data_IF_240594608949
#
_entry.id   IF_240594608949
#
_cell.length_a   1.000
_cell.length_b   1.000
_cell.length_c   1.000
_cell.angle_alpha   90.00
_cell.angle_beta   90.00
_cell.angle_gamma   90.00
#
_symmetry.space_group_name_H-M   'P 1'
#
loop_
_entity.id
_entity.type
_entity.pdbx_description
1 polymer ?
#
# COMPACT_ATOMS: atom_id res chain seq x y z
N UNK A 1 -25.37 10.33 -19.64
CA UNK A 1 -24.01 11.20 -18.76
C UNK A 1 -23.43 9.82 -18.33
N UNK A 2 -23.38 8.83 -18.22
CA UNK A 2 -22.41 7.88 -17.56
C UNK A 2 -21.13 6.89 -17.69
N UNK A 3 -20.55 7.61 -18.61
CA UNK A 3 -19.03 6.66 -18.99
C UNK A 3 -18.16 7.83 -18.74
N UNK A 4 -18.22 8.83 -18.24
CA UNK A 4 -16.75 9.29 -17.49
C UNK A 4 -16.24 9.14 -16.54
N UNK A 5 -17.27 9.19 -15.46
CA UNK A 5 -16.66 9.12 -13.61
C UNK A 5 -16.08 7.51 -13.73
N UNK A 6 -16.77 6.46 -14.02
CA UNK A 6 -15.84 5.10 -14.02
C UNK A 6 -14.52 4.66 -14.34
N UNK A 7 -14.06 5.65 -15.65
CA UNK A 7 -12.71 6.03 -15.99
C UNK A 7 -11.86 6.42 -15.01
N UNK A 8 -12.04 7.66 -14.77
CA UNK A 8 -11.65 8.57 -13.57
C UNK A 8 -11.30 7.85 -12.21
N UNK A 9 -12.18 6.88 -11.73
CA UNK A 9 -12.06 6.30 -10.90
C UNK A 9 -10.93 4.96 -11.08
N UNK A 10 -10.98 4.48 -11.89
CA UNK A 10 -9.81 3.18 -11.93
C UNK A 10 -8.26 3.45 -12.33
N UNK A 11 -8.91 4.88 -13.13
CA UNK A 11 -6.87 5.35 -13.46
C UNK A 11 -6.52 5.94 -12.11
N UNK A 12 -7.55 6.27 -11.21
CA UNK A 12 -6.92 6.77 -9.97
C UNK A 12 -6.84 5.47 -8.71
N UNK A 13 -7.56 4.48 -8.97
CA UNK A 13 -6.81 4.04 -8.22
C UNK A 13 -5.93 2.59 -8.62
N UNK A 14 -5.66 2.43 -9.65
CA UNK A 14 -3.92 2.35 -10.47
C UNK A 14 -3.21 3.37 -10.28
N UNK A 15 -3.30 4.37 -10.08
CA UNK A 15 -2.47 5.52 -9.84
C UNK A 15 -1.72 5.35 -8.45
N UNK A 16 -2.73 5.81 -7.82
CA UNK A 16 -2.65 5.43 -6.09
C UNK A 16 -2.24 4.53 -5.67
N UNK A 17 -2.59 3.38 -6.25
CA UNK A 17 -1.62 2.40 -5.86
C UNK A 17 0.02 2.25 -6.01
N UNK A 18 0.39 2.50 -7.62
CA UNK A 18 1.60 2.62 -7.93
C UNK A 18 2.36 3.93 -6.95
N UNK A 19 1.63 4.88 -7.27
CA UNK A 19 2.40 5.90 -6.41
C UNK A 19 2.77 5.36 -4.96
N UNK A 20 1.49 5.25 -4.11
CA UNK A 20 1.96 4.66 -2.50
C UNK A 20 3.40 3.48 -2.80
N UNK A 21 3.44 2.48 -3.51
CA UNK A 21 4.65 1.96 -3.93
C UNK A 21 6.15 2.70 -3.88
N UNK A 22 5.74 3.57 -5.11
CA UNK A 22 6.96 3.95 -5.32
C UNK A 22 7.05 5.17 -4.55
N UNK A 23 6.47 5.59 -3.36
CA UNK A 23 6.98 6.68 -1.90
C UNK A 23 7.65 5.78 -1.47
N UNK A 24 6.92 4.40 -0.84
CA UNK A 24 8.00 3.65 -0.04
C UNK A 24 9.55 2.95 -0.38
N UNK A 25 9.47 2.62 -2.29
CA UNK A 25 10.44 2.31 -2.61
C UNK A 25 11.37 3.04 -2.59
N UNK A 26 11.17 4.48 -2.76
CA UNK A 26 11.99 5.84 -3.05
C UNK A 26 12.57 5.62 -1.84
N UNK A 27 11.97 5.95 -0.69
CA UNK A 27 12.36 6.05 0.46
C UNK A 27 13.09 5.28 1.26
N UNK A 28 13.04 4.11 0.96
CA UNK A 28 13.66 2.85 1.74
C UNK A 28 14.86 3.28 0.85
N UNK A 29 15.32 3.66 -0.18
CA UNK A 29 16.48 3.22 -1.22
C UNK A 29 17.15 4.39 -1.14
N UNK A 30 16.67 5.75 -0.20
CA UNK A 30 17.24 6.67 0.25
C UNK A 30 17.74 7.04 1.72
N UNK A 31 16.48 5.95 2.61
CA UNK A 31 16.67 5.49 3.68
C UNK A 31 17.61 5.82 4.91
N UNK A 32 19.12 5.64 4.38
CA UNK A 32 20.07 5.84 4.90
C UNK A 32 20.42 7.09 5.21
N UNK A 33 20.22 8.13 4.58
CA UNK A 33 20.35 9.22 5.03
C UNK A 33 19.00 10.33 5.65
N UNK A 34 18.07 9.48 5.96
CA UNK A 34 17.08 9.59 6.55
C UNK A 34 17.17 9.84 8.54
N UNK A 35 16.20 10.94 8.76
CA UNK A 35 16.65 10.23 10.82
C UNK A 35 15.89 9.24 11.01
N UNK A 36 16.42 8.87 12.12
CA UNK A 36 15.87 7.65 12.82
C UNK A 36 14.40 7.49 13.39
N UNK A 37 13.97 8.45 13.88
CA UNK A 37 13.09 8.95 14.01
C UNK A 37 11.77 8.84 13.10
N UNK A 38 12.32 8.75 11.88
CA UNK A 38 11.04 8.91 10.60
C UNK A 38 10.90 7.41 10.19
N UNK A 39 11.57 6.83 10.09
CA UNK A 39 12.47 5.22 9.72
C UNK A 39 13.20 4.42 10.92
N UNK A 40 12.82 3.36 11.02
CA UNK A 40 13.45 2.54 12.07
C UNK A 40 15.31 2.08 11.38
N UNK A 41 16.64 1.95 11.49
CA UNK A 41 17.34 1.55 10.53
C UNK A 41 17.52 0.15 10.26
N UNK A 42 16.76 -0.82 10.87
CA UNK A 42 16.57 -1.97 10.90
C UNK A 42 15.33 -2.38 9.69
N UNK A 43 14.50 -1.59 9.26
CA UNK A 43 13.77 -1.55 7.82
C UNK A 43 14.18 -1.05 6.93
N UNK A 44 15.31 -0.29 7.07
CA UNK A 44 16.30 0.01 5.83
C UNK A 44 17.65 -0.94 5.51
N UNK A 45 18.32 -1.05 6.62
CA UNK A 45 19.24 -2.60 6.70
C UNK A 45 18.05 -4.00 5.98
N UNK A 46 17.15 -4.42 6.30
CA UNK A 46 16.50 -5.56 5.57
C UNK A 46 16.16 -5.60 4.30
N UNK A 47 15.73 -3.69 3.93
CA UNK A 47 15.46 -3.37 2.50
C UNK A 47 16.77 -3.18 1.75
N UNK A 48 18.28 -2.94 1.95
CA UNK A 48 19.17 -3.03 1.05
C UNK A 48 20.02 -4.12 1.07
N UNK A 49 20.33 -5.25 1.98
CA UNK A 49 21.00 -6.21 2.31
C UNK A 49 20.20 -7.43 1.53
N UNK A 50 18.77 -6.82 0.97
CA UNK A 50 18.05 -8.41 0.31
C UNK A 50 19.11 -8.08 -1.38
N UNK A 51 19.36 -8.54 -1.92
CA UNK A 51 19.58 -8.42 -3.41
C UNK A 51 18.42 -9.10 -4.17
N UNK A 52 17.26 -9.63 -4.12
CA UNK A 52 16.35 -9.99 -4.71
C UNK A 52 15.50 -8.64 -4.33
N UNK A 53 14.62 -8.61 -5.69
CA UNK A 53 13.25 -7.63 -5.75
C UNK A 53 12.05 -8.15 -5.52
N UNK A 54 11.67 -9.77 -4.91
CA UNK A 54 10.62 -10.12 -4.57
C UNK A 54 10.55 -9.47 -3.22
N UNK A 55 12.26 -10.29 -2.45
CA UNK A 55 12.66 -9.66 -1.36
C UNK A 55 12.01 -8.24 -0.76
N UNK A 56 12.88 -7.10 -1.35
CA UNK A 56 12.28 -6.03 -1.37
C UNK A 56 11.09 -5.53 -1.50
N UNK A 57 9.97 -6.04 -2.46
CA UNK A 57 8.84 -6.20 -2.71
C UNK A 57 7.42 -6.49 -1.05
N UNK A 58 8.55 -7.92 -0.64
CA UNK A 58 7.80 -8.25 0.76
C UNK A 58 8.09 -7.04 1.74
N UNK A 59 9.39 -6.54 1.87
CA UNK A 59 9.75 -5.86 3.15
C UNK A 59 8.86 -4.54 2.67
N UNK A 60 8.76 -3.72 1.70
CA UNK A 60 7.68 -2.86 1.37
C UNK A 60 6.10 -2.89 1.51
N UNK A 61 5.82 -4.37 1.57
CA UNK A 61 4.37 -4.78 1.51
C UNK A 61 4.38 -4.94 3.58
N UNK A 62 5.55 -5.56 4.10
CA UNK A 62 5.15 -5.11 5.72
C UNK A 62 5.43 -3.64 6.26
N UNK A 63 5.64 -2.85 5.61
CA UNK A 63 5.18 -1.39 5.84
C UNK A 63 3.86 -0.70 5.40
N UNK A 64 3.55 -1.36 4.35
CA UNK A 64 2.51 -0.58 3.62
C UNK A 64 1.01 -1.67 4.14
N UNK A 65 1.17 -2.90 5.07
CA UNK A 65 0.03 -3.45 5.90
C UNK A 65 0.71 -4.16 7.18
N UNK A 66 0.93 -2.53 8.24
CA UNK A 66 1.14 -2.69 9.48
C UNK A 66 0.11 -3.62 10.20
N UNK A 67 0.65 -4.05 11.83
CA UNK A 67 1.86 -4.83 12.31
C UNK A 67 2.18 -6.28 12.03
N UNK A 68 0.50 -7.08 11.30
CA UNK A 68 1.10 -8.55 11.59
C UNK A 68 1.64 -8.97 10.74
N UNK A 69 1.53 -8.97 9.20
CA UNK A 69 2.76 -9.14 8.12
C UNK A 69 3.91 -9.12 8.63
N UNK A 70 4.35 -8.26 9.20
CA UNK A 70 5.78 -8.54 9.59
C UNK A 70 6.09 -9.47 10.71
N UNK A 71 5.40 -9.47 11.46
CA UNK A 71 5.67 -10.51 12.78
C UNK A 71 5.60 -11.97 11.88
N UNK A 72 4.45 -12.12 11.23
CA UNK A 72 4.59 -13.03 10.38
C UNK A 72 5.15 -13.88 9.53
N UNK A 73 6.14 -12.95 9.11
CA UNK A 73 7.40 -13.34 8.22
C UNK A 73 8.59 -13.06 9.00
N UNK A 74 8.89 -13.03 10.11
CA UNK A 74 10.11 -12.32 11.14
C UNK A 74 11.25 -12.04 9.98
N UNK A 75 10.64 -10.79 9.14
CA UNK A 75 11.30 -10.11 8.58
C UNK A 75 10.75 -8.73 8.43
N UNK A 76 11.00 -7.43 8.32
CA UNK A 76 10.34 -6.12 7.60
C UNK A 76 9.86 -5.61 9.07
N UNK A 77 8.83 -4.33 8.36
CA UNK A 77 9.10 -3.25 9.69
C UNK A 77 8.04 -3.30 11.06
N UNK A 78 8.91 -3.55 11.55
CA UNK A 78 7.89 -3.14 13.18
C UNK A 78 7.82 -1.84 13.30
N UNK A 79 7.01 -0.76 13.26
CA UNK A 79 7.25 0.55 13.20
C UNK A 79 7.10 1.10 12.04
N UNK A 80 6.67 0.82 10.95
CA UNK A 80 6.48 1.63 9.42
C UNK A 80 5.37 2.15 9.47
N UNK A 81 4.35 2.78 10.55
CA UNK A 81 3.34 3.46 10.91
C UNK A 81 3.49 5.35 10.14
N UNK A 82 4.25 5.56 10.31
CA UNK A 82 4.64 6.85 10.31
C UNK A 82 4.60 6.93 8.15
N UNK A 83 5.24 6.04 7.92
CA UNK A 83 5.41 5.43 6.24
C UNK A 83 4.36 5.39 5.66
N UNK A 84 4.14 4.52 6.24
CA UNK A 84 2.62 3.58 5.59
C UNK A 84 1.94 4.95 5.32
N UNK A 85 1.45 5.69 6.27
CA UNK A 85 0.41 6.95 6.71
C UNK A 85 0.70 7.98 5.33
N UNK A 86 2.24 8.05 5.38
CA UNK A 86 2.73 9.17 4.42
C UNK A 86 2.38 8.33 2.86
N UNK A 87 2.32 7.31 2.39
CA UNK A 87 2.23 6.59 1.41
C UNK A 87 1.28 6.44 0.67
N UNK A 88 0.40 5.55 2.23
CA UNK A 88 -1.21 5.82 1.66
C UNK A 88 -2.07 7.80 1.81
N UNK A 89 -1.32 8.09 2.23
CA UNK A 89 -1.76 9.23 2.13
C UNK A 89 -1.71 10.20 1.01
N UNK A 90 -0.70 10.00 0.38
CA UNK A 90 -0.17 10.44 -1.03
C UNK A 90 -0.99 9.55 -2.06
N UNK A 91 -0.75 8.49 -1.93
CA UNK A 91 -1.61 7.15 -3.42
C UNK A 91 -3.10 7.69 -3.01
N UNK A 92 -3.73 8.04 -1.86
CA UNK A 92 -4.77 8.42 -1.80
C UNK A 92 -5.57 9.92 -2.46
N UNK A 93 -4.48 10.85 -2.14
CA UNK A 93 -4.84 12.07 -2.75
C UNK A 93 -4.57 11.82 -4.27
N UNK A 94 -3.46 11.27 -4.86
CA UNK A 94 -3.48 10.72 -6.25
C UNK A 94 -4.54 10.60 -6.71
N UNK A 95 -5.28 9.18 -6.31
CA UNK A 95 -6.27 8.81 -6.98
C UNK A 95 -8.16 9.98 -6.60
N UNK A 96 -7.74 10.31 -5.39
CA UNK A 96 -9.04 11.61 -5.13
C UNK A 96 -8.62 12.69 -6.74
N UNK A 97 -7.55 13.16 -6.82
CA UNK A 97 -7.24 14.31 -8.06
C UNK A 97 -7.55 13.61 -9.27
N UNK A 98 -7.38 12.27 -9.39
CA UNK A 98 -7.67 11.93 -10.85
C UNK A 98 -9.22 11.37 -10.96
N UNK A 99 -9.94 10.98 -9.89
CA UNK A 99 -11.36 10.62 -9.93
C UNK A 99 -11.86 12.01 -10.43
N UNK A 100 -11.77 13.17 -9.77
CA UNK A 100 -12.17 14.30 -10.17
C UNK A 100 -13.56 14.80 -9.30
N UNK A 101 -13.87 13.94 -7.81
CA UNK A 101 -15.22 13.72 -7.43
C UNK A 101 -14.75 13.66 -6.14
N UNK A 102 -15.41 13.97 -5.06
CA UNK A 102 -14.69 13.43 -3.58
C UNK A 102 -15.40 12.18 -3.17
N UNK A 103 -16.82 11.61 -3.62
CA UNK A 103 -16.81 10.42 -3.63
C UNK A 103 -16.03 9.09 -4.16
N UNK A 104 -16.10 10.12 -5.74
CA UNK A 104 -15.16 8.96 -6.51
C UNK A 104 -13.68 8.53 -5.95
N UNK A 105 -13.22 9.42 -5.41
CA UNK A 105 -11.54 9.93 -5.29
C UNK A 105 -11.89 8.88 -3.55
N UNK A 106 -12.39 8.76 -3.05
CA UNK A 106 -12.46 7.97 -1.68
C UNK A 106 -12.78 6.57 -2.29
N UNK A 107 -13.71 6.19 -2.74
CA UNK A 107 -13.68 4.76 -3.20
C UNK A 107 -12.70 4.26 -4.18
N UNK A 108 -11.83 5.21 -5.06
CA UNK A 108 -10.45 5.39 -6.05
C UNK A 108 -9.73 4.44 -4.59
N UNK A 109 -9.34 6.12 -3.78
CA UNK A 109 -8.48 5.09 -2.79
C UNK A 109 -8.22 3.96 -2.35
N UNK A 110 -9.53 4.05 -1.39
CA UNK A 110 -9.98 2.31 -0.92
C UNK A 110 -9.70 1.46 -2.00
N UNK A 111 -10.31 1.06 -3.41
CA UNK A 111 -9.85 0.42 -3.94
C UNK A 111 -8.48 0.11 -4.45
N UNK A 112 -7.63 0.95 -4.04
CA UNK A 112 -6.27 0.89 -4.13
C UNK A 112 -5.65 0.08 -2.98
N UNK A 113 -6.29 0.34 -1.87
CA UNK A 113 -5.48 0.13 -0.46
C UNK A 113 -6.52 -1.56 -0.73
N UNK A 114 -7.53 -2.00 -0.99
CA UNK A 114 -8.19 -3.45 -1.41
C UNK A 114 -7.18 -3.88 -2.43
N UNK A 115 -6.90 -3.82 -3.68
CA UNK A 115 -5.73 -4.67 -4.62
C UNK A 115 -5.00 -4.62 -3.83
N UNK A 116 -4.06 -3.38 -3.44
CA UNK A 116 -3.09 -3.59 -2.71
C UNK A 116 -2.52 -4.73 -1.64
N UNK A 117 -3.39 -5.15 -0.79
CA UNK A 117 -3.42 -5.84 -0.35
C UNK A 117 -3.52 -7.56 -0.79
N UNK A 118 -4.19 -7.52 -1.60
CA UNK A 118 -4.85 -8.55 -2.64
C UNK A 118 -2.89 -9.10 -3.14
N UNK A 119 -2.45 -8.63 -3.58
CA UNK A 119 -1.44 -8.51 -4.47
C UNK A 119 -0.30 -8.69 -3.58
N UNK A 120 -0.44 -8.12 -2.05
CA UNK A 120 0.64 -8.18 -0.91
C UNK A 120 0.66 -9.85 -0.42
N UNK A 121 -0.64 -10.10 -0.31
CA UNK A 121 -0.91 -11.51 0.10
C UNK A 121 -0.47 -12.58 -0.99
N UNK A 122 -0.68 -12.33 -2.45
CA UNK A 122 -0.01 -13.05 -3.43
C UNK A 122 0.98 -12.98 -3.50
N UNK A 123 2.18 -12.17 -3.32
CA UNK A 123 3.70 -12.06 -3.20
C UNK A 123 4.15 -12.48 -2.59
N UNK A 124 3.97 -12.23 -1.09
CA UNK A 124 4.02 -13.40 0.30
C UNK A 124 3.85 -14.43 -0.08
N UNK A 125 2.79 -15.05 -0.21
CA UNK A 125 2.29 -16.82 -0.70
C UNK A 125 3.55 -17.28 -1.09
N UNK A 126 3.25 -16.70 -3.02
CA UNK A 126 4.88 -17.22 -3.46
C UNK A 126 6.17 -17.11 -3.22
N UNK A 127 6.61 -16.58 -2.17
CA UNK A 127 7.86 -16.00 -1.26
C UNK A 127 7.56 -17.03 -0.45
N UNK A 128 7.01 -17.47 -0.07
CA UNK A 128 7.12 -19.13 0.98
C UNK A 128 6.65 -20.12 0.48
N UNK A 129 5.87 -20.27 -0.61
CA UNK A 129 5.22 -21.38 -1.60
C UNK A 129 5.21 -21.32 -2.66
N UNK A 130 6.40 -21.74 -3.80
CA UNK A 130 5.47 -21.74 -4.88
C UNK A 130 4.57 -22.40 -5.80
N UNK A 131 3.97 -23.37 -4.41
CA UNK A 131 2.82 -24.59 -4.60
C UNK A 131 2.02 -23.60 -4.91
N UNK A 132 1.33 -23.46 -5.96
CA UNK A 132 -0.22 -22.91 -6.56
C UNK A 132 -1.51 -23.53 -5.93
N UNK A 133 -1.02 -24.89 -5.89
CA UNK A 133 -2.59 -25.91 -5.22
C UNK A 133 -3.09 -25.42 -3.76
N UNK A 134 -2.01 -24.88 -3.12
CA UNK A 134 -1.84 -24.45 -1.29
C UNK A 134 -2.63 -22.86 -1.48
N UNK A 135 -3.24 -21.98 -2.63
CA UNK A 135 -3.27 -20.76 -2.47
C UNK A 135 -4.49 -20.42 -1.83
N UNK A 136 -5.35 -21.43 -1.51
CA UNK A 136 -6.32 -21.56 -0.97
C UNK A 136 -6.38 -22.52 0.30
N UNK A 137 -4.98 -22.91 0.31
CA UNK A 137 -4.89 -23.77 2.08
C UNK A 137 -4.46 -22.43 3.23
N UNK A 138 -5.00 -23.87 4.25
CA UNK A 138 -4.89 -22.82 5.60
C UNK A 138 -4.07 -21.82 5.62
N UNK A 139 -2.67 -22.21 5.90
CA UNK A 139 -1.59 -21.15 5.90
C UNK A 139 -1.85 -19.66 4.93
N UNK A 140 -2.00 -19.91 3.63
CA UNK A 140 -1.99 -18.96 2.93
C UNK A 140 -3.30 -17.96 3.22
N UNK A 141 -4.45 -18.45 3.91
CA UNK A 141 -5.63 -18.15 3.92
C UNK A 141 -5.38 -16.96 5.44
N UNK A 142 -4.49 -18.14 6.02
CA UNK A 142 -4.02 -16.96 7.57
C UNK A 142 -3.05 -15.52 7.46
N UNK A 143 -2.71 -15.86 6.05
CA UNK A 143 -1.96 -14.74 5.51
C UNK A 143 -2.87 -13.68 4.88
N UNK A 144 -3.58 -13.89 4.16
CA UNK A 144 -5.18 -13.05 3.75
C UNK A 144 -5.41 -12.56 4.32
N UNK A 145 -6.17 -13.47 5.80
CA UNK A 145 -6.33 -12.94 6.86
C UNK A 145 -5.50 -11.36 7.63
N UNK A 146 -4.28 -11.87 7.84
CA UNK A 146 -3.38 -10.70 8.07
C UNK A 146 -3.38 -9.48 7.22
N UNK A 147 -3.26 -9.39 6.33
CA UNK A 147 -3.60 -8.38 5.30
C UNK A 147 -4.67 -7.94 5.18
N UNK A 148 -5.91 -8.50 5.27
CA UNK A 148 -7.44 -7.79 5.33
C UNK A 148 -7.53 -7.01 6.88
N UNK A 149 -6.70 -7.20 7.60
CA UNK A 149 -6.90 -6.74 9.26
C UNK A 149 -5.02 -5.62 9.10
N UNK A 150 -4.79 -5.45 8.28
CA UNK A 150 -3.47 -4.34 7.90
C UNK A 150 -4.06 -3.43 7.44
N UNK A 151 -5.41 -3.84 6.42
CA UNK A 151 -5.42 -2.58 5.20
C UNK A 151 -6.57 -1.33 6.48
N UNK A 152 -6.52 -2.14 7.48
CA UNK A 152 -7.30 -0.94 8.19
C UNK A 152 -7.05 0.61 8.02
N UNK A 153 -5.80 0.94 8.75
CA UNK A 153 -4.69 1.64 8.94
C UNK A 153 -4.55 2.65 7.44
N UNK A 154 -4.42 1.77 6.40
CA UNK A 154 -3.67 2.45 5.28
C UNK A 154 -5.01 2.73 4.73
N UNK A 155 -6.29 2.34 5.18
CA UNK A 155 -7.90 2.34 4.38
C UNK A 155 -7.99 3.82 4.76
N UNK A 156 -7.83 4.39 5.98
CA UNK A 156 -7.88 5.43 6.78
C UNK A 156 -7.37 6.69 6.23
N UNK A 157 -5.46 6.32 6.09
CA UNK A 157 -5.07 7.34 5.24
C UNK A 157 -4.96 7.80 4.07
N UNK A 158 -5.55 6.96 2.90
CA UNK A 158 -5.92 6.51 1.73
C UNK A 158 -7.46 7.51 1.46
N UNK A 159 -8.21 7.02 2.62
CA UNK A 159 -9.54 8.13 2.52
C UNK A 159 -9.24 9.70 2.58
N UNK A 160 -8.33 9.49 3.98
CA UNK A 160 -8.08 11.54 3.88
C UNK A 160 -7.24 12.06 3.04
N UNK A 161 -6.42 10.79 2.27
CA UNK A 161 -5.83 12.22 0.66
C UNK A 161 -6.72 11.89 -0.29
N UNK A 162 -7.67 10.53 -0.54
CA UNK A 162 -8.67 10.53 -1.00
C UNK A 162 -9.77 12.12 -1.25
N UNK A 163 -9.92 12.60 -0.20
CA UNK A 163 -10.69 13.71 0.26
C UNK A 163 -10.24 14.84 0.04
N UNK A 164 -8.84 14.72 0.51
CA UNK A 164 -8.32 16.40 -0.50
C UNK A 164 -7.94 15.72 -1.79
N UNK A 165 -7.78 14.87 -2.09
CA UNK A 165 -7.53 15.16 -3.69
C UNK A 165 -8.53 15.74 -4.70
N UNK A 166 -9.67 14.50 -4.60
CA UNK A 166 -11.27 14.89 -5.13
C UNK A 166 -11.70 16.24 -4.83
N UNK A 167 -11.74 17.21 -3.49
CA UNK A 167 -12.15 17.88 -3.21
C UNK A 167 -11.23 19.45 -4.11
N UNK A 168 -10.24 19.10 -4.65
CA UNK A 168 -9.14 19.78 -4.87
C UNK A 168 -9.58 19.91 -6.79
N UNK A 169 -10.09 18.79 -6.98
CA UNK A 169 -10.34 18.77 -8.61
C UNK A 169 -11.83 18.97 -8.65
N UNK A 170 -12.80 18.98 -7.89
CA UNK A 170 -13.92 19.08 -7.59
C UNK A 170 -14.02 20.32 -8.52
N UNK A 171 -15.18 20.41 -9.47
CA UNK A 171 -15.81 21.50 -10.27
C UNK A 171 -17.09 22.03 -9.76
N UNK A 172 -16.14 23.65 -9.20
CA UNK A 172 -16.86 24.30 -7.91
C UNK A 172 -17.95 24.67 -9.26
N UNK A 173 -19.43 24.27 -9.55
CA UNK A 173 -20.49 24.87 -10.28
C UNK A 173 -21.19 25.81 -9.25
#
# INVERSE_FOLDING_TARGET
MLGGYSLGQGIGTLVGLIATFAVVFVILSFGIYMPEDLIDPIIVADFVDRPDLELKLAVIGTILYPPHLGIQLSFGAQGGTVLMALAWGIGGLLAGLLSRDIVGGVFAAVFAVVIGAFLTWLLVFFITTGDVYQLLGGPSLILLQFVLEGMLYPSIAAIIGGLLGGGITRKRS
#
